data_IF_359071526457
#
_entry.id   IF_359071526457
#
_cell.length_a   1.000
_cell.length_b   1.000
_cell.length_c   1.000
_cell.angle_alpha   90.00
_cell.angle_beta   90.00
_cell.angle_gamma   90.00
#
_symmetry.space_group_name_H-M   'P 1'
#
loop_
_entity.id
_entity.type
_entity.pdbx_description
1 polymer ?
#
# COMPACT_ATOMS: atom_id res chain seq x y z
N UNK A 1 -3.10 12.10 -16.65
CA UNK A 1 -2.66 10.93 -16.09
C UNK A 1 -1.05 11.41 -16.10
N UNK A 2 -0.17 11.15 -14.91
CA UNK A 2 1.35 11.12 -14.50
C UNK A 2 1.19 9.99 -14.45
N UNK A 3 2.63 8.88 -14.97
CA UNK A 3 2.97 8.05 -14.42
C UNK A 3 4.54 8.35 -14.31
N UNK A 4 5.01 8.08 -13.19
CA UNK A 4 6.60 8.52 -12.40
C UNK A 4 7.28 6.79 -12.53
N UNK A 5 8.47 6.62 -12.87
CA UNK A 5 9.56 5.44 -12.54
C UNK A 5 10.84 6.36 -13.07
N UNK A 6 12.09 6.05 -12.54
CA UNK A 6 13.13 6.41 -12.51
C UNK A 6 13.69 5.19 -14.07
N UNK A 7 13.74 4.46 -14.11
CA UNK A 7 14.43 3.68 -15.23
C UNK A 7 13.32 3.39 -16.30
N UNK A 8 12.18 3.16 -16.38
CA UNK A 8 11.57 2.97 -17.78
C UNK A 8 10.19 2.97 -17.12
N UNK A 9 9.25 3.17 -18.75
CA UNK A 9 7.46 3.23 -18.53
C UNK A 9 7.25 4.86 -18.11
N UNK A 10 5.89 5.13 -17.49
CA UNK A 10 6.00 6.34 -17.25
C UNK A 10 6.21 7.39 -18.05
N UNK A 11 5.39 8.58 -17.76
CA UNK A 11 5.53 10.28 -18.32
C UNK A 11 6.93 10.77 -17.98
N UNK A 12 7.55 10.40 -16.73
CA UNK A 12 7.96 11.55 -16.04
C UNK A 12 9.26 10.58 -15.26
N UNK A 13 10.31 10.94 -16.12
CA UNK A 13 12.00 9.79 -15.62
C UNK A 13 12.48 10.78 -14.29
N UNK A 14 11.26 9.89 -13.01
CA UNK A 14 12.24 10.64 -12.37
C UNK A 14 11.79 9.54 -10.63
N UNK A 15 12.23 10.03 -9.67
CA UNK A 15 12.25 8.45 -8.44
C UNK A 15 10.64 9.21 -7.52
N UNK A 16 9.95 8.54 -7.16
CA UNK A 16 8.80 8.79 -6.38
C UNK A 16 9.11 10.16 -5.61
N UNK A 17 10.30 9.92 -4.71
CA UNK A 17 10.91 11.45 -3.99
C UNK A 17 10.65 12.67 -4.57
N UNK A 18 11.47 12.57 -5.95
CA UNK A 18 11.88 13.49 -6.04
C UNK A 18 10.45 14.04 -7.07
N UNK A 19 9.97 13.15 -7.51
CA UNK A 19 8.55 13.96 -7.71
C UNK A 19 7.36 14.71 -6.66
N UNK A 20 7.15 13.72 -5.72
CA UNK A 20 6.72 14.69 -4.18
C UNK A 20 6.80 15.76 -4.03
N UNK A 21 8.22 15.91 -4.08
CA UNK A 21 9.30 17.24 -3.53
C UNK A 21 8.37 18.63 -4.53
N UNK A 22 8.19 18.29 -5.65
CA UNK A 22 7.88 19.42 -6.42
C UNK A 22 6.11 19.28 -6.99
N UNK A 23 5.40 18.41 -6.98
CA UNK A 23 4.52 18.26 -6.73
C UNK A 23 3.40 19.50 -6.33
N UNK A 24 2.13 19.91 -7.60
CA UNK A 24 1.48 20.23 -6.70
C UNK A 24 0.01 20.28 -7.04
N UNK A 25 -0.18 19.13 -7.82
CA UNK A 25 -1.52 18.89 -8.03
C UNK A 25 -1.89 17.77 -7.22
N UNK A 26 -3.42 17.55 -6.99
CA UNK A 26 -4.62 16.63 -6.07
C UNK A 26 -4.84 15.82 -7.19
N UNK A 27 -4.61 14.88 -6.97
CA UNK A 27 -5.21 13.10 -7.90
C UNK A 27 -6.22 12.69 -7.01
N UNK A 28 -7.14 12.15 -7.50
CA UNK A 28 -8.09 11.60 -7.44
C UNK A 28 -8.27 9.76 -7.27
N UNK A 29 -7.06 9.47 -8.19
CA UNK A 29 -6.54 7.77 -7.46
C UNK A 29 -5.18 8.22 -7.88
N UNK A 30 -4.26 7.68 -6.82
CA UNK A 30 -2.30 6.80 -6.99
C UNK A 30 -2.86 5.67 -6.51
N UNK A 31 -2.30 5.40 -7.47
CA UNK A 31 -1.34 4.00 -7.72
C UNK A 31 -0.25 3.82 -7.49
N UNK A 32 0.21 3.11 -6.32
CA UNK A 32 1.68 2.68 -5.74
C UNK A 32 2.25 1.72 -6.39
N UNK A 33 3.03 0.96 -6.89
CA UNK A 33 3.63 -0.17 -7.73
C UNK A 33 4.85 0.11 -7.79
N UNK A 34 6.08 0.98 -7.16
CA UNK A 34 7.22 1.33 -7.16
C UNK A 34 7.64 0.39 -6.22
N UNK A 35 9.40 0.48 -5.80
CA UNK A 35 10.50 -0.07 -5.24
C UNK A 35 9.42 -0.82 -3.67
N UNK A 36 9.41 -1.92 -3.95
CA UNK A 36 8.62 -3.18 -3.16
C UNK A 36 9.25 -3.02 -1.59
N UNK A 37 9.56 -2.45 -0.84
CA UNK A 37 10.52 -1.75 0.53
C UNK A 37 9.83 -0.82 1.40
N UNK A 38 9.08 -1.98 2.46
CA UNK A 38 8.17 -1.07 3.38
C UNK A 38 8.60 0.42 3.66
N UNK A 39 10.01 0.46 3.55
CA UNK A 39 10.28 2.07 4.18
C UNK A 39 9.80 3.12 2.96
N UNK A 40 10.16 2.60 1.63
CA UNK A 40 9.57 3.60 0.23
C UNK A 40 8.48 3.69 0.05
N UNK A 41 8.07 2.32 0.46
CA UNK A 41 6.45 2.22 0.12
C UNK A 41 5.42 2.86 1.37
N UNK A 42 5.89 3.23 2.40
CA UNK A 42 5.05 3.66 3.79
C UNK A 42 5.93 5.09 3.32
N UNK A 43 6.51 5.66 2.60
CA UNK A 43 6.58 6.83 1.96
C UNK A 43 5.96 7.68 1.47
N UNK A 44 5.93 7.08 0.36
CA UNK A 44 4.67 6.28 -0.89
C UNK A 44 3.57 7.06 -0.88
N UNK A 45 3.19 6.49 0.11
CA UNK A 45 1.76 6.28 0.83
C UNK A 45 1.69 7.81 1.61
N UNK A 46 2.40 7.82 2.26
CA UNK A 46 2.32 8.83 2.84
C UNK A 46 2.36 10.18 2.19
N UNK A 47 3.31 10.56 1.33
CA UNK A 47 3.37 11.72 0.46
C UNK A 47 1.80 11.94 -0.41
N UNK A 48 1.40 10.33 -0.92
CA UNK A 48 0.24 10.51 -1.49
C UNK A 48 -0.80 10.92 -0.93
N UNK A 49 -1.06 10.48 0.71
CA UNK A 49 -2.36 10.95 1.10
C UNK A 49 -2.31 12.83 1.36
N UNK A 50 -0.70 13.44 1.13
CA UNK A 50 -0.49 14.87 1.31
C UNK A 50 -1.77 15.23 0.06
N UNK A 51 -1.36 14.54 -0.88
CA UNK A 51 -1.71 14.98 -2.48
C UNK A 51 -2.71 14.14 -3.37
N UNK A 52 -4.04 13.45 -2.20
CA UNK A 52 -4.92 12.94 -2.60
C UNK A 52 -6.08 14.12 -2.23
N UNK A 53 -7.28 14.12 -3.01
CA UNK A 53 -8.12 14.86 -3.04
C UNK A 53 -9.22 14.24 -2.13
N UNK A 54 -9.94 14.68 -1.08
CA UNK A 54 -10.73 14.27 -0.04
C UNK A 54 -11.29 12.93 -0.53
N UNK A 55 -11.64 12.68 -1.67
CA UNK A 55 -12.51 11.56 -1.84
C UNK A 55 -11.74 10.72 -2.88
N UNK A 56 -10.81 10.86 -2.42
CA UNK A 56 -9.77 10.34 -3.44
C UNK A 56 -9.37 8.89 -2.95
N UNK A 57 -8.77 8.05 -3.71
CA UNK A 57 -8.27 6.41 -3.33
C UNK A 57 -6.77 6.09 -3.84
N UNK A 58 -6.14 6.32 -2.55
CA UNK A 58 -4.61 5.46 -3.25
C UNK A 58 -5.10 3.72 -3.19
N UNK A 59 -3.97 3.12 -3.93
CA UNK A 59 -4.19 1.94 -4.27
C UNK A 59 -2.42 1.28 -4.10
N UNK A 60 -2.25 0.26 -3.54
CA UNK A 60 -1.07 -0.10 -2.98
C UNK A 60 -1.10 -1.81 -3.52
N UNK A 61 -0.14 -1.54 -4.88
CA UNK A 61 -0.08 -2.98 -5.00
C UNK A 61 0.82 -4.05 -4.26
N UNK A 62 0.50 -5.53 -4.54
CA UNK A 62 1.36 -6.07 -3.76
C UNK A 62 1.49 -6.40 -2.29
N UNK A 63 0.10 -6.47 -2.17
CA UNK A 63 -0.19 -6.18 -0.67
C UNK A 63 -0.14 -7.82 0.06
N UNK A 64 -0.69 -8.79 -0.83
CA UNK A 64 -0.66 -10.21 -0.48
C UNK A 64 0.05 -11.18 -1.14
N UNK A 65 1.54 -11.10 -0.51
CA UNK A 65 2.66 -12.51 -0.68
C UNK A 65 1.97 -13.45 -0.22
N UNK A 66 2.47 -14.61 -1.26
CA UNK A 66 2.02 -16.25 -1.36
C UNK A 66 2.79 -17.06 -0.55
N UNK A 67 4.41 -16.45 -0.12
CA UNK A 67 5.59 -17.29 0.63
C UNK A 67 6.31 -15.83 1.28
N UNK A 68 6.87 -16.70 2.12
CA UNK A 68 8.11 -16.06 3.03
C UNK A 68 9.38 -15.93 1.32
N UNK A 69 9.25 -16.18 0.62
CA UNK A 69 10.23 -15.96 -0.52
C UNK A 69 9.92 -14.77 -1.09
N UNK A 70 8.41 -14.65 -1.66
CA UNK A 70 7.80 -13.71 -1.77
C UNK A 70 7.92 -12.11 -1.70
N UNK A 71 7.97 -11.92 -0.41
CA UNK A 71 7.82 -10.99 0.80
C UNK A 71 9.59 -10.87 1.16
N UNK A 72 10.72 -11.52 0.92
CA UNK A 72 11.46 -11.35 1.39
C UNK A 72 12.51 -10.03 0.57
N UNK A 73 13.01 -9.46 1.88
CA UNK A 73 13.79 -8.19 1.28
C UNK A 73 15.41 -8.55 2.05
N UNK A 74 16.58 -8.72 1.16
CA UNK A 74 16.65 -8.52 -0.31
C UNK A 74 15.85 -9.19 -1.39
N UNK A 75 15.48 -8.96 -2.54
CA UNK A 75 14.37 -9.63 -3.35
C UNK A 75 15.38 -11.39 -3.87
N UNK A 76 14.80 -12.31 -3.24
CA UNK A 76 15.46 -13.55 -3.94
C UNK A 76 14.71 -14.19 -5.02
N UNK A 77 13.51 -14.10 -5.60
CA UNK A 77 13.17 -14.78 -6.64
C UNK A 77 12.54 -13.77 -7.63
N UNK A 78 11.84 -14.65 -9.03
CA UNK A 78 11.70 -13.45 -9.82
C UNK A 78 10.24 -13.01 -9.70
N UNK A 79 8.91 -13.84 -8.59
CA UNK A 79 7.92 -13.74 -8.36
C UNK A 79 8.17 -12.69 -6.87
N UNK A 80 7.60 -11.61 -6.99
CA UNK A 80 8.02 -10.87 -5.41
C UNK A 80 7.11 -9.43 -5.84
N UNK A 81 6.73 -9.63 -4.27
CA UNK A 81 5.92 -8.74 -3.59
C UNK A 81 6.53 -7.41 -2.71
N UNK A 82 8.16 -8.28 -2.14
CA UNK A 82 8.31 -7.66 -1.05
C UNK A 82 7.97 -7.63 -0.07
N UNK A 83 8.19 -6.54 0.99
CA UNK A 83 7.64 -6.05 2.35
C UNK A 83 6.46 -4.96 2.45
N UNK A 84 5.89 -4.72 1.03
CA UNK A 84 4.71 -3.91 1.11
C UNK A 84 3.73 -3.78 2.10
N UNK A 85 3.23 -5.15 1.97
CA UNK A 85 2.40 -5.96 3.48
C UNK A 85 2.52 -5.11 4.60
N UNK A 86 3.71 -4.77 4.92
CA UNK A 86 3.95 -4.51 6.66
C UNK A 86 3.63 -2.77 6.40
N UNK A 87 3.76 -1.98 5.44
CA UNK A 87 3.61 -0.71 5.53
C UNK A 87 1.95 -0.48 4.88
N UNK A 88 1.06 -1.63 4.44
CA UNK A 88 0.20 -1.58 4.72
C UNK A 88 -0.89 -1.69 5.93
N UNK A 89 -0.27 -2.65 6.94
CA UNK A 89 -0.75 -2.98 8.36
C UNK A 89 -0.68 -1.39 8.93
N UNK A 90 0.73 -1.35 8.84
CA UNK A 90 0.98 0.03 9.66
C UNK A 90 -0.38 0.93 9.40
N UNK A 91 -0.66 1.42 8.33
CA UNK A 91 -1.53 2.56 7.69
C UNK A 91 -2.78 1.59 8.21
N UNK A 92 -3.24 1.13 8.23
CA UNK A 92 -4.50 -0.06 9.34
C UNK A 92 -4.29 0.77 10.34
N UNK A 93 -3.26 0.11 11.24
CA UNK A 93 -3.38 1.28 12.74
C UNK A 93 -3.67 2.39 13.06
N UNK A 94 -4.00 3.33 11.85
CA UNK A 94 -3.82 4.88 11.81
C UNK A 94 -5.79 5.13 11.72
N UNK A 95 -6.39 5.82 13.01
CA UNK A 95 -7.92 6.42 13.00
C UNK A 95 -8.40 7.31 11.45
N UNK A 96 -7.57 7.72 11.05
CA UNK A 96 -7.78 8.80 9.91
C UNK A 96 -7.59 7.61 8.09
N UNK A 97 -7.51 7.06 8.22
CA UNK A 97 -7.26 5.89 7.20
C UNK A 97 -8.10 4.76 7.02
N UNK A 98 -9.55 4.71 6.58
CA UNK A 98 -10.16 3.59 6.28
C UNK A 98 -9.37 2.81 5.11
N UNK A 99 -9.12 1.51 5.27
CA UNK A 99 -7.92 0.86 4.23
C UNK A 99 -8.42 -0.69 4.78
N UNK A 100 -8.77 -1.38 3.58
CA UNK A 100 -9.21 -2.74 2.93
C UNK A 100 -7.58 -3.54 1.99
N UNK A 101 -8.38 -4.75 1.60
CA UNK A 101 -7.31 -5.48 0.38
C UNK A 101 -8.15 -6.09 -0.12
N UNK A 102 -8.23 -5.64 -1.27
CA UNK A 102 -8.86 -6.75 -2.23
C UNK A 102 -8.19 -7.57 -2.60
N UNK A 103 -8.92 -9.15 -3.00
CA UNK A 103 -8.24 -10.17 -3.33
C UNK A 103 -8.16 -10.42 -4.95
N UNK A 104 -7.65 -9.23 -5.57
CA UNK A 104 -7.15 -9.43 -7.23
C UNK A 104 -5.90 -9.35 -7.54
N UNK A 105 -5.28 -9.69 -7.97
CA UNK A 105 -3.74 -9.99 -8.74
C UNK A 105 -2.81 -10.54 -7.47
N UNK A 106 -2.02 -9.46 -6.86
CA UNK A 106 -1.42 -9.99 -6.06
C UNK A 106 -1.40 -9.02 -4.16
N UNK A 107 -2.89 -8.87 -4.40
CA UNK A 107 -3.39 -8.19 -3.33
C UNK A 107 -3.27 -6.43 -3.54
N UNK A 108 -4.61 -5.96 -3.54
CA UNK A 108 -4.61 -4.60 -3.69
C UNK A 108 -5.24 -3.90 -2.74
N UNK A 109 -4.13 -2.90 -1.92
CA UNK A 109 -4.69 -2.06 -0.84
C UNK A 109 -4.90 -0.73 -1.22
N UNK A 110 -6.40 -0.28 -1.10
CA UNK A 110 -7.06 0.53 -0.57
C UNK A 110 -7.19 1.15 0.34
N UNK A 111 -6.59 2.56 0.22
CA UNK A 111 -6.72 3.52 1.23
C UNK A 111 -7.71 4.55 0.35
N UNK A 112 -8.23 5.35 2.29
CA UNK A 112 -8.93 5.96 1.61
C UNK A 112 -9.03 7.55 2.95
N UNK A 113 -8.90 8.32 2.63
CA UNK A 113 -8.71 9.93 3.62
C UNK A 113 -9.66 9.93 4.75
N UNK A 114 -9.73 9.09 4.88
CA UNK A 114 -11.26 8.90 5.81
C UNK A 114 -11.42 8.54 7.42
N UNK A 115 -12.51 8.30 8.23
CA UNK A 115 -12.31 7.70 9.52
C UNK A 115 -11.96 6.48 9.05
N UNK A 116 -11.39 5.46 9.66
CA UNK A 116 -11.09 3.97 9.65
C UNK A 116 -12.66 3.48 10.07
N UNK A 117 -13.17 2.21 9.76
CA UNK A 117 -14.24 1.95 10.13
C UNK A 117 -13.96 0.37 11.08
N UNK A 118 -12.65 0.06 10.11
CA UNK A 118 -12.19 -1.26 10.86
C UNK A 118 -10.95 -1.32 11.75
N UNK A 119 -10.51 -0.22 12.44
CA UNK A 119 -8.86 -0.14 13.01
C UNK A 119 -8.79 -1.37 13.55
N UNK A 120 -7.55 -1.37 12.90
CA UNK A 120 -6.48 -2.27 13.33
C UNK A 120 -5.79 -1.92 14.50
N UNK A 121 -6.22 -3.17 16.03
CA UNK A 121 -5.24 -2.79 17.21
C UNK A 121 -4.31 -3.78 17.23
N UNK A 122 -3.04 -3.22 16.51
CA UNK A 122 -1.55 -3.73 16.88
C UNK A 122 -0.95 -2.78 17.74
N UNK A 123 -0.34 -3.18 19.02
CA UNK A 123 1.02 -2.40 19.80
C UNK A 123 2.11 -2.49 19.28
N UNK A 124 2.39 -2.52 17.68
CA UNK A 124 3.52 -1.92 17.66
C UNK A 124 4.76 -1.16 17.27
N UNK A 125 5.84 -0.85 18.26
CA UNK A 125 6.74 0.04 17.58
C UNK A 125 7.89 0.19 16.53
N UNK A 126 7.79 -0.95 15.72
CA UNK A 126 8.24 -1.19 14.49
C UNK A 126 7.99 -2.43 13.40
N UNK A 127 7.08 -1.76 12.87
CA UNK A 127 6.39 -2.40 12.10
C UNK A 127 7.04 -3.41 11.00
N UNK A 128 8.36 -2.78 10.29
CA UNK A 128 9.28 -3.56 9.63
C UNK A 128 10.06 -5.06 10.36
N UNK A 129 9.60 -4.94 11.52
CA UNK A 129 10.00 -6.61 12.11
C UNK A 129 9.18 -7.48 12.12
N UNK A 130 7.83 -6.87 11.60
CA UNK A 130 6.90 -7.49 11.44
C UNK A 130 7.58 -9.38 11.17
N UNK A 131 7.64 -10.56 11.18
CA UNK A 131 8.01 -11.74 10.36
C UNK A 131 6.55 -12.27 9.54
N UNK A 132 7.07 -12.81 8.48
CA UNK A 132 6.01 -13.48 7.33
C UNK A 132 5.43 -14.06 8.29
N UNK A 133 5.70 -14.90 9.55
CA UNK A 133 4.67 -15.70 10.15
C UNK A 133 3.26 -15.26 10.50
N UNK A 134 3.82 -13.71 11.27
CA UNK A 134 2.50 -12.81 11.41
C UNK A 134 1.79 -12.25 10.31
N UNK A 135 2.04 -12.35 9.63
CA UNK A 135 1.10 -12.43 8.11
C UNK A 135 0.12 -13.63 7.72
N UNK A 136 1.30 -14.79 7.76
CA UNK A 136 0.91 -16.16 7.29
C UNK A 136 -0.38 -16.75 8.49
N UNK A 137 -0.65 -16.28 9.68
CA UNK A 137 -1.53 -16.71 10.14
C UNK A 137 -3.09 -15.94 10.50
N UNK A 138 -2.41 -14.33 9.96
CA UNK A 138 -3.42 -13.63 10.62
C UNK A 138 -4.01 -12.35 9.50
N UNK A 139 -3.31 -13.31 8.66
CA UNK A 139 -3.64 -12.09 7.16
C UNK A 139 -4.87 -11.75 7.09
N UNK A 140 -5.56 -12.72 6.92
CA UNK A 140 -7.90 -12.07 6.75
C UNK A 140 -7.93 -10.43 7.79
N UNK A 141 -7.57 -10.65 8.98
CA UNK A 141 -7.61 -9.57 9.53
C UNK A 141 -6.81 -8.64 9.84
N UNK A 142 -5.49 -8.37 9.47
CA UNK A 142 -4.50 -7.45 9.60
C UNK A 142 -4.56 -7.00 8.11
N UNK A 143 -4.82 -7.67 7.39
CA UNK A 143 -5.24 -7.03 6.03
C UNK A 143 -6.34 -6.57 5.51
N UNK A 144 -7.50 -7.41 6.23
CA UNK A 144 -8.96 -6.37 5.94
C UNK A 144 -9.37 -6.91 4.50
N UNK A 145 -9.33 -8.14 4.80
CA UNK A 145 -9.95 -8.54 3.52
C UNK A 145 -11.25 -8.62 2.88
N UNK A 146 -11.32 -7.99 1.60
CA UNK A 146 -12.92 -8.06 0.89
C UNK A 146 -12.53 -8.88 -0.46
N UNK A 147 -13.79 -8.81 -1.00
CA UNK A 147 -14.05 -9.56 -2.33
C UNK A 147 -14.56 -8.38 -3.09
N UNK A 148 -14.12 -8.74 -4.48
CA UNK A 148 -13.83 -7.50 -5.27
C UNK A 148 -14.84 -6.92 -5.55
N UNK A 149 -16.36 -8.10 -5.40
CA UNK A 149 -17.30 -7.40 -5.72
C UNK A 149 -18.23 -6.28 -4.55
N UNK A 150 -17.37 -6.24 -3.59
CA UNK A 150 -17.89 -5.52 -2.12
C UNK A 150 -16.99 -4.39 -2.66
N UNK A 151 -16.14 -3.56 -3.77
CA UNK A 151 -15.12 -2.87 -4.11
C UNK A 151 -16.66 -1.35 -3.88
N UNK A 152 -17.42 -1.35 -5.10
CA UNK A 152 -18.45 -0.51 -4.97
C UNK A 152 -18.81 0.37 -3.67
N UNK A 153 -19.27 -0.60 -2.75
CA UNK A 153 -20.17 -0.05 -1.75
C UNK A 153 -19.20 0.36 -0.73
N UNK A 154 -17.47 0.15 -0.44
CA UNK A 154 -16.61 0.24 0.10
C UNK A 154 -16.32 2.16 -0.29
N UNK A 155 -16.46 2.14 -2.19
CA UNK A 155 -15.81 3.34 -2.50
C UNK A 155 -17.13 4.55 -2.07
N UNK A 156 -18.27 3.75 -2.37
CA UNK A 156 -19.10 4.36 -1.83
C UNK A 156 -19.65 5.50 -0.52
#
# INVERSE_FOLDING_TARGET
KIGVDPISGGTLRTTSDNFFKINKDLFDIVFIDGLHHYEQVKKDVINSLNCIKENGVIILHDCIPKSYLEQAVPRSQYLWTGDVWKAFVEIRTKKNYDSYTCLADKGLGIIMKRKNKNLLNLKISNFKKLKFKNFYYNHKEIMNIIEYKDIQKILS
#
